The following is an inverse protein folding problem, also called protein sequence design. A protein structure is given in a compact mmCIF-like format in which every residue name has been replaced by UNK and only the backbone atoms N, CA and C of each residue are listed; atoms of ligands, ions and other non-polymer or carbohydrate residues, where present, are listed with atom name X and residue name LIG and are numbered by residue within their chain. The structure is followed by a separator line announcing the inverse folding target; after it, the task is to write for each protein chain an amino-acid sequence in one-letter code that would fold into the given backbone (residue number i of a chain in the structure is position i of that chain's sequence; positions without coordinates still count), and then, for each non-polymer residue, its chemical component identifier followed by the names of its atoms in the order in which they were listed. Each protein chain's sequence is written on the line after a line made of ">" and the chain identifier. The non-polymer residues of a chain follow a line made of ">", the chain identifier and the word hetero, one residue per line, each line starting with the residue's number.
data_IF_987191606670
#
_entry.id   IF_987191606670
#
_cell.length_a   1.000
_cell.length_b   1.000
_cell.length_c   1.000
_cell.angle_alpha   90.00
_cell.angle_beta   90.00
_cell.angle_gamma   90.00
#
_symmetry.space_group_name_H-M   'P 1'
#
loop_
_entity.id
_entity.type
_entity.pdbx_description
1 polymer ?
#
# COMPACT_ATOMS: atom_id res chain seq x y z
N UNK A 1 -4.06 -2.89 -14.37
CA UNK A 1 -3.32 -3.45 -12.71
C UNK A 1 -2.65 -4.97 -12.52
N UNK A 2 -1.85 -4.63 -12.13
CA UNK A 2 -1.14 -6.22 -11.89
C UNK A 2 -0.53 -6.48 -10.68
N UNK A 3 -0.82 -7.77 -10.13
CA UNK A 3 -0.27 -7.63 -8.59
C UNK A 3 0.86 -9.07 -8.76
N UNK A 4 1.57 -9.13 -7.80
CA UNK A 4 2.51 -9.67 -7.72
C UNK A 4 3.18 -10.08 -6.69
N UNK A 5 3.22 -11.15 -5.70
CA UNK A 5 3.64 -11.63 -4.59
C UNK A 5 5.75 -11.05 -4.58
N UNK A 6 5.84 -10.42 -3.52
CA UNK A 6 7.77 -10.41 -2.96
C UNK A 6 7.70 -11.29 -1.89
N UNK A 7 9.16 -11.89 -1.86
CA UNK A 7 9.45 -12.77 -0.87
C UNK A 7 9.60 -11.84 0.38
N UNK A 8 10.20 -10.81 0.29
CA UNK A 8 10.88 -10.28 1.24
C UNK A 8 10.62 -8.36 1.06
N UNK A 9 10.39 -7.73 1.72
CA UNK A 9 10.25 -6.03 1.46
C UNK A 9 10.74 -5.53 2.83
N UNK A 10 11.55 -6.21 3.66
CA UNK A 10 12.47 -5.25 4.64
C UNK A 10 12.06 -4.76 5.68
N UNK A 11 10.37 -5.17 5.88
CA UNK A 11 9.81 -4.28 6.61
C UNK A 11 8.48 -5.68 7.45
N UNK A 12 9.04 -6.63 8.30
CA UNK A 12 8.54 -7.81 8.85
C UNK A 12 7.92 -7.00 10.15
N UNK A 13 8.20 -5.87 10.91
CA UNK A 13 7.37 -5.31 12.10
C UNK A 13 6.22 -5.24 11.63
N UNK A 14 6.21 -4.66 10.47
CA UNK A 14 4.16 -4.27 9.90
C UNK A 14 3.84 -4.69 9.13
N UNK A 15 3.55 -6.27 8.84
CA UNK A 15 2.85 -7.69 8.59
C UNK A 15 1.85 -6.90 8.77
N UNK A 16 1.14 -7.19 7.68
CA UNK A 16 0.99 -7.57 6.10
C UNK A 16 1.41 -6.23 4.94
N UNK A 17 2.20 -6.13 4.68
CA UNK A 17 2.78 -5.41 3.54
C UNK A 17 2.37 -4.84 2.52
N UNK A 18 1.66 -4.20 1.62
CA UNK A 18 1.53 -3.80 0.76
C UNK A 18 1.97 -2.58 -0.29
N UNK A 19 2.46 -2.70 -1.44
CA UNK A 19 2.60 -1.78 -2.15
C UNK A 19 2.72 -1.58 -3.05
N UNK A 20 1.98 0.18 -3.32
CA UNK A 20 1.53 0.83 -5.00
C UNK A 20 1.91 1.08 -5.50
N UNK A 21 2.49 1.29 -6.51
CA UNK A 21 2.83 2.06 -7.64
C UNK A 21 2.28 2.30 -8.48
N UNK A 22 2.39 3.60 -9.13
CA UNK A 22 2.22 3.76 -10.75
C UNK A 22 3.89 3.92 -11.77
N UNK A 23 4.02 4.06 -12.87
CA UNK A 23 5.00 4.60 -13.76
C UNK A 23 5.25 5.87 -13.62
N UNK A 24 6.37 5.90 -13.01
CA UNK A 24 6.55 7.87 -12.67
C UNK A 24 6.30 8.12 -11.12
N UNK A 25 5.09 7.43 -10.57
CA UNK A 25 5.17 7.74 -9.45
C UNK A 25 6.10 7.43 -8.50
N UNK A 26 5.83 8.20 -6.73
CA UNK A 26 6.51 7.26 -5.58
C UNK A 26 5.98 6.45 -5.43
N UNK A 27 6.25 5.12 -4.94
CA UNK A 27 5.37 4.14 -4.33
C UNK A 27 4.51 4.35 -2.83
N UNK A 28 3.25 3.76 -2.56
CA UNK A 28 2.90 4.14 -1.33
C UNK A 28 2.85 2.89 -0.85
N UNK A 29 3.12 2.96 0.63
CA UNK A 29 3.57 1.33 1.55
C UNK A 29 2.69 1.83 2.48
N UNK A 30 2.13 0.62 2.96
CA UNK A 30 1.13 0.59 3.38
C UNK A 30 1.03 -1.17 4.32
N UNK A 31 1.18 -0.47 5.53
CA UNK A 31 1.40 -2.14 6.33
C UNK A 31 0.09 -2.47 7.40
N UNK A 32 0.18 -3.76 8.06
CA UNK A 32 -1.03 -3.75 9.18
C UNK A 32 -1.88 -4.18 8.19
N UNK A 33 -1.91 -4.45 7.10
CA UNK A 33 -3.33 -4.74 6.10
C UNK A 33 -3.41 -6.24 6.53
N UNK A 34 -4.05 -6.26 7.66
CA UNK A 34 -4.79 -7.56 8.27
C UNK A 34 -6.34 -7.82 8.60
N UNK A 35 -6.71 -7.13 7.93
CA UNK A 35 -8.36 -6.96 8.09
C UNK A 35 -8.94 -6.92 6.30
N UNK A 36 -10.40 -7.30 6.22
CA UNK A 36 -10.97 -6.68 5.47
C UNK A 36 -11.54 -5.63 5.10
N UNK A 37 -11.54 -5.10 5.93
CA UNK A 37 -11.90 -3.54 5.83
C UNK A 37 -11.08 -2.28 5.65
N UNK A 38 -9.35 -3.05 5.48
CA UNK A 38 -8.17 -2.31 5.29
C UNK A 38 -7.92 -2.77 3.76
N UNK A 39 -8.56 -3.77 3.70
CA UNK A 39 -8.58 -4.24 1.80
C UNK A 39 -9.67 -3.47 1.31
N UNK A 40 -11.12 -3.55 1.74
CA UNK A 40 -11.79 -2.95 1.27
C UNK A 40 -11.51 -1.58 1.03
N UNK A 41 -10.99 -0.48 1.71
CA UNK A 41 -10.61 0.79 1.70
C UNK A 41 -9.13 0.77 0.41
N UNK A 42 -8.50 -0.10 0.19
CA UNK A 42 -7.00 -0.29 -0.50
C UNK A 42 -8.11 -1.12 -1.91
N UNK A 43 -8.77 -1.21 -2.11
CA UNK A 43 -9.71 -1.60 -3.31
C UNK A 43 -10.50 -0.88 -3.75
N UNK A 44 -11.17 -0.44 -2.78
CA UNK A 44 -11.80 1.17 -3.05
C UNK A 44 -11.01 1.82 -3.84
N UNK A 45 -9.81 2.70 -2.87
CA UNK A 45 -9.00 3.54 -3.22
C UNK A 45 -8.48 3.19 -4.78
N UNK A 46 -7.69 1.95 -5.28
CA UNK A 46 -7.77 1.60 -6.50
C UNK A 46 -8.51 1.52 -7.35
N UNK A 47 -9.76 1.11 -6.75
CA UNK A 47 -10.92 1.39 -8.18
C UNK A 47 -10.77 2.88 -8.44
N UNK A 48 -10.72 3.90 -7.69
CA UNK A 48 -11.10 5.35 -8.19
C UNK A 48 -10.18 6.14 -8.71
N UNK A 49 -8.86 5.10 -8.68
CA UNK A 49 -7.94 5.22 -9.74
C UNK A 49 -6.47 5.24 -9.49
N UNK A 50 -6.51 5.09 -7.88
CA UNK A 50 -5.28 4.77 -6.82
C UNK A 50 -4.24 5.94 -7.13
N UNK A 51 -2.96 5.97 -6.94
CA UNK A 51 -1.59 6.88 -6.44
C UNK A 51 -1.74 8.60 -8.01
N UNK A 52 -1.98 9.76 -7.38
CA UNK A 52 -2.25 10.18 -8.94
C UNK A 52 -3.33 10.44 -9.04
N UNK A 53 -4.33 10.03 -9.30
CA UNK A 53 -5.72 10.01 -9.64
C UNK A 53 -6.87 10.12 -8.33
N UNK A 54 -6.45 9.67 -7.42
CA UNK A 54 -7.33 9.60 -6.27
C UNK A 54 -6.48 9.64 -4.62
N UNK A 55 -7.40 10.65 -3.99
CA UNK A 55 -5.76 11.21 -2.48
C UNK A 55 -6.56 9.46 -1.96
N UNK A 56 -5.54 9.45 -1.10
CA UNK A 56 -5.39 8.00 0.02
C UNK A 56 -6.66 8.34 0.89
N UNK A 57 -7.62 7.79 1.12
CA UNK A 57 -8.45 7.72 2.41
C UNK A 57 -7.61 7.71 3.65
N UNK A 58 -7.91 8.77 4.32
CA UNK A 58 -7.89 8.61 5.80
C UNK A 58 -7.72 7.55 6.99
N UNK A 59 -8.71 6.89 6.21
CA UNK A 59 -8.77 5.27 7.24
C UNK A 59 -7.22 4.30 6.56
N UNK A 60 -6.84 4.66 5.28
CA UNK A 60 -5.93 3.84 4.49
C UNK A 60 -4.39 4.73 4.84
N UNK A 61 -4.68 6.13 4.92
CA UNK A 61 -3.71 6.71 6.19
C UNK A 61 -2.70 6.24 6.84
N UNK A 62 -4.03 5.53 8.03
CA UNK A 62 -3.62 5.05 9.29
C UNK A 62 -2.88 4.05 8.90
N UNK A 63 -2.52 3.49 7.58
CA UNK A 63 -1.71 2.28 7.43
C UNK A 63 -0.27 2.23 6.84
N UNK A 64 -0.12 3.77 6.31
CA UNK A 64 0.85 4.28 6.16
C UNK A 64 2.32 3.83 6.79
N UNK A 65 2.88 3.12 6.28
CA UNK A 65 4.04 3.24 6.75
C UNK A 65 5.61 3.92 6.31
N UNK A 66 6.83 4.25 6.11
CA UNK A 66 7.82 4.72 5.27
C UNK A 66 8.75 3.29 5.24
N UNK A 67 9.42 3.54 3.89
CA UNK A 67 9.75 2.85 3.67
C UNK A 67 11.40 2.39 3.85
N UNK A 68 11.42 0.83 4.51
CA UNK A 68 12.84 0.67 5.22
C UNK A 68 13.65 0.81 4.32
N UNK A 69 14.89 1.56 4.75
CA UNK A 69 15.89 1.63 3.79
C UNK A 69 16.54 0.58 3.01
N UNK A 70 16.53 0.76 2.47
CA UNK A 70 17.27 -0.35 1.41
C UNK A 70 18.86 -0.36 1.95
N UNK A 71 19.37 -1.96 2.62
CA UNK A 71 20.91 -2.09 2.70
C UNK A 71 21.56 -2.50 1.54
#
# INVERSE_FOLDING_TARGET
>A
MEVRTSDCLDACEQSNVVVVHCSGGKPHWFGFVLSDAALDDLEGWLAAGGPGAAPVPDTLDLHRLTPPRQR
#
